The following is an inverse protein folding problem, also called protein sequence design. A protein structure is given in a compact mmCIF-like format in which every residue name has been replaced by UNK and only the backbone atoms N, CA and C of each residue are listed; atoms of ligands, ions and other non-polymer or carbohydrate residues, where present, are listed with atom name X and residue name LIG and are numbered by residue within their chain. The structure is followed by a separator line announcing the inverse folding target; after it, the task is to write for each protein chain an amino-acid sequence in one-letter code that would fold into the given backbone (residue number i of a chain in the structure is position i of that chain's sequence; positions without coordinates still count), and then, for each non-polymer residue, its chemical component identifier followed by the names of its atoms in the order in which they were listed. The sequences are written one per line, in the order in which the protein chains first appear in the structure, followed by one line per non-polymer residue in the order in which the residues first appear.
data_IF_958519573493
#
_entry.id   IF_958519573493
#
_cell.length_a   1.000
_cell.length_b   1.000
_cell.length_c   1.000
_cell.angle_alpha   90.00
_cell.angle_beta   90.00
_cell.angle_gamma   90.00
#
_symmetry.space_group_name_H-M   'P 1'
#
loop_
_entity.id
_entity.type
_entity.pdbx_description
1 polymer ?
#
# COMPACT_ATOMS: atom_id res chain seq x y z
N UNK A 1 -2.69 14.98 0.95
CA UNK A 1 -1.31 14.19 0.96
C UNK A 1 -0.45 14.91 2.47
N UNK A 2 -0.98 15.49 3.12
CA UNK A 2 -0.33 15.94 4.72
C UNK A 2 -0.61 14.73 5.50
N UNK A 3 -1.20 14.14 5.48
CA UNK A 3 -2.04 13.16 6.46
C UNK A 3 -0.67 11.87 7.04
N UNK A 4 -0.70 11.02 5.86
CA UNK A 4 0.21 9.64 6.48
C UNK A 4 1.49 10.31 6.15
N UNK A 5 2.25 11.36 5.88
CA UNK A 5 3.79 11.62 5.35
C UNK A 5 4.22 10.25 5.26
N UNK A 6 3.91 9.29 3.66
CA UNK A 6 4.87 7.87 3.54
C UNK A 6 6.38 8.17 3.81
N UNK A 7 7.12 7.12 4.13
CA UNK A 7 8.09 7.49 4.53
C UNK A 7 8.72 6.46 3.15
N UNK A 8 7.87 5.94 2.56
CA UNK A 8 8.12 5.07 0.78
C UNK A 8 6.74 4.22 0.41
N UNK A 9 6.87 4.44 -0.67
CA UNK A 9 5.91 4.07 -1.60
C UNK A 9 6.26 2.85 -2.06
N UNK A 10 6.06 1.68 -2.78
CA UNK A 10 6.48 0.62 -2.88
C UNK A 10 5.14 0.36 -4.35
N UNK A 11 5.51 -0.18 -5.63
CA UNK A 11 4.56 -0.45 -6.13
C UNK A 11 4.49 -1.71 -6.23
N UNK A 12 3.94 -2.58 -6.53
CA UNK A 12 4.52 -4.29 -6.79
C UNK A 12 3.29 -5.02 -7.88
N UNK A 13 2.81 -5.84 -8.10
CA UNK A 13 1.70 -7.03 -9.07
C UNK A 13 2.27 -6.40 -10.27
N UNK A 14 1.13 -6.09 -11.02
CA UNK A 14 1.15 -5.95 -13.06
C UNK A 14 1.71 -5.47 -13.26
N UNK A 15 1.34 -3.98 -12.56
CA UNK A 15 1.56 -2.30 -12.87
C UNK A 15 3.33 -2.54 -13.11
N UNK A 16 3.99 -3.32 -11.99
CA UNK A 16 5.37 -3.12 -11.27
C UNK A 16 6.18 -4.07 -12.50
N UNK A 17 5.68 -4.87 -13.17
CA UNK A 17 6.19 -5.82 -14.01
C UNK A 17 5.27 -5.74 -15.71
N UNK A 18 5.15 -4.44 -16.01
CA UNK A 18 4.91 -4.30 -16.84
C UNK A 18 3.45 -5.09 -17.93
N UNK A 19 2.80 -6.31 -16.85
CA UNK A 19 2.06 -7.20 -17.52
C UNK A 19 0.19 -6.67 -17.15
N UNK A 20 0.16 -5.66 -16.65
CA UNK A 20 -0.78 -5.06 -16.26
C UNK A 20 -2.24 -4.70 -17.48
N UNK A 21 -3.18 -5.28 -17.29
CA UNK A 21 -4.62 -5.50 -18.41
C UNK A 21 -5.69 -4.41 -18.20
N UNK A 22 -6.55 -4.55 -18.63
CA UNK A 22 -7.85 -2.97 -18.38
C UNK A 22 -8.27 -3.78 -16.73
N UNK A 23 -8.30 -4.82 -16.56
CA UNK A 23 -8.83 -5.40 -15.22
C UNK A 23 -7.57 -5.54 -13.78
N UNK A 24 -6.56 -4.87 -14.40
CA UNK A 24 -5.40 -4.96 -13.30
C UNK A 24 -5.80 -3.23 -12.43
N UNK A 25 -5.64 -3.56 -10.45
CA UNK A 25 -5.51 -2.75 -10.03
C UNK A 25 -4.20 -2.12 -10.11
N UNK A 26 -3.78 -1.07 -9.36
CA UNK A 26 -2.91 -0.36 -9.21
C UNK A 26 -2.48 -1.34 -7.54
N UNK A 27 -1.81 -1.91 -7.23
CA UNK A 27 -1.22 -2.54 -6.18
C UNK A 27 -0.02 -1.49 -5.84
N UNK A 28 -0.07 -0.96 -4.74
CA UNK A 28 0.62 -0.41 -3.47
C UNK A 28 1.02 -0.78 -2.47
N UNK A 29 2.32 -0.74 -1.53
CA UNK A 29 2.23 -0.90 -0.41
C UNK A 29 2.77 0.99 0.19
N UNK A 30 2.46 1.42 1.01
CA UNK A 30 2.83 2.80 1.45
C UNK A 30 3.12 2.36 3.24
N UNK A 31 4.53 2.70 3.30
CA UNK A 31 5.24 2.46 4.34
C UNK A 31 5.21 3.94 5.39
N UNK A 32 4.71 3.88 6.30
CA UNK A 32 4.70 5.08 7.49
C UNK A 32 4.55 4.82 8.62
N UNK A 33 5.40 5.81 9.73
CA UNK A 33 5.35 5.70 11.03
C UNK A 33 3.86 5.86 11.69
N UNK A 34 3.12 7.25 10.73
CA UNK A 34 1.62 7.19 11.09
C UNK A 34 0.84 5.86 10.88
N UNK A 35 1.33 4.87 10.76
CA UNK A 35 0.38 3.42 10.90
C UNK A 35 0.75 3.03 12.50
N UNK A 36 1.04 3.43 13.51
CA UNK A 36 1.60 2.47 14.33
C UNK A 36 0.55 3.14 15.39
N UNK A 37 0.29 1.99 15.88
CA UNK A 37 -0.72 2.31 17.01
C UNK A 37 -2.50 2.16 16.14
N UNK A 38 -2.79 1.87 14.92
CA UNK A 38 -3.40 1.93 13.72
C UNK A 38 -3.61 0.34 13.34
N UNK A 39 -4.77 -0.30 13.27
CA UNK A 39 -4.96 -1.86 12.98
C UNK A 39 -4.66 -1.82 11.61
N UNK A 40 -4.33 -2.87 10.54
CA UNK A 40 -4.31 -3.18 9.53
C UNK A 40 -5.61 -3.08 8.65
N UNK A 41 -7.05 -3.54 9.24
CA UNK A 41 -8.11 -2.86 8.56
C UNK A 41 -8.34 -1.81 9.17
N UNK A 42 -8.33 -0.91 9.50
CA UNK A 42 -8.14 0.55 9.97
C UNK A 42 -7.59 0.78 8.72
N UNK A 43 -5.85 0.90 8.83
CA UNK A 43 -5.30 1.24 7.60
C UNK A 43 -5.41 1.71 6.25
N UNK A 44 -6.29 -0.20 6.21
CA UNK A 44 -7.05 -0.69 4.53
C UNK A 44 -7.78 0.38 4.30
N UNK A 45 -8.84 0.29 5.57
CA UNK A 45 -9.95 1.12 5.06
C UNK A 45 -9.76 2.81 4.75
N UNK A 46 -9.15 3.69 5.69
CA UNK A 46 -7.98 4.59 5.56
C UNK A 46 -7.82 5.05 3.93
N UNK A 47 -6.67 4.06 3.84
CA UNK A 47 -6.31 4.13 2.05
C UNK A 47 -7.01 3.90 0.98
N UNK A 48 -8.08 3.05 1.17
CA UNK A 48 -9.16 3.27 0.44
C UNK A 48 -9.85 4.08 -0.10
N UNK A 49 -10.34 4.96 1.03
CA UNK A 49 -11.40 6.27 0.85
C UNK A 49 -10.13 6.87 0.36
N UNK A 50 -9.10 7.34 0.59
CA UNK A 50 -8.02 8.51 -0.49
C UNK A 50 -8.09 7.93 -2.52
N UNK A 51 -8.44 6.37 -2.37
CA UNK A 51 -8.24 5.76 -3.07
C UNK A 51 -9.35 5.72 -4.56
N UNK A 52 -10.81 5.56 -3.84
CA UNK A 52 -11.94 5.06 -4.33
C UNK A 52 -12.57 5.73 -5.46
N UNK A 53 -11.57 7.02 -5.47
CA UNK A 53 -12.21 7.88 -7.09
C UNK A 53 -10.87 7.90 -8.17
N UNK A 54 -9.90 7.09 -7.93
CA UNK A 54 -9.04 6.89 -8.83
C UNK A 54 -9.33 5.94 -10.09
N UNK A 55 -9.09 6.09 -11.02
CA UNK A 55 -8.76 5.21 -12.39
C UNK A 55 -7.32 4.83 -12.60
N UNK A 56 -6.89 3.37 -12.98
CA UNK A 56 -7.68 2.14 -12.53
C UNK A 56 -8.17 1.77 -11.34
N UNK A 57 -8.41 1.26 -10.60
CA UNK A 57 -8.45 1.04 -9.19
C UNK A 57 -7.36 0.63 -8.41
N UNK A 58 -7.57 1.49 -7.19
CA UNK A 58 -5.53 1.43 -6.32
C UNK A 58 -6.05 0.35 -4.72
N UNK A 59 -5.26 -0.91 -5.06
CA UNK A 59 -5.50 -1.65 -3.42
C UNK A 59 -4.12 -0.92 -2.93
N UNK A 60 -4.53 -0.69 -1.95
CA UNK A 60 -3.64 0.23 -0.86
C UNK A 60 -3.33 -0.43 0.25
N UNK A 61 -1.74 -1.06 0.81
CA UNK A 61 -1.55 -1.64 1.84
C UNK A 61 -0.71 -0.66 2.90
N UNK A 62 -1.31 -0.64 4.14
CA UNK A 62 -0.07 0.61 5.01
C UNK A 62 0.80 -0.05 5.86
N UNK A 63 1.92 -0.20 6.36
CA UNK A 63 2.75 -0.84 7.16
C UNK A 63 3.65 0.18 7.66
N UNK A 64 4.12 -0.38 8.80
CA UNK A 64 5.16 0.71 10.28
C UNK A 64 6.38 0.03 10.05
N UNK A 65 7.76 0.81 9.79
CA UNK A 65 8.88 0.10 10.06
C UNK A 65 9.37 -0.11 11.08
N UNK A 66 8.78 0.09 12.33
CA UNK A 66 8.29 0.06 13.92
C UNK A 66 7.21 -0.64 14.23
N UNK A 67 7.77 -1.88 15.42
CA UNK A 67 6.21 -2.36 15.84
C UNK A 67 6.46 -3.92 15.33
N UNK A 68 6.30 -5.31 15.96
CA UNK A 68 5.87 -6.36 15.60
C UNK A 68 4.66 -6.59 14.75
N UNK A 69 5.19 -6.41 13.13
CA UNK A 69 4.75 -6.11 12.07
C UNK A 69 4.98 -8.02 11.71
N UNK A 70 3.53 -8.46 12.10
CA UNK A 70 3.29 -9.69 11.26
C UNK A 70 4.15 -9.68 10.09
N UNK A 71 5.20 -10.73 9.84
CA UNK A 71 6.25 -10.55 9.27
C UNK A 71 6.02 -10.45 7.27
N UNK A 72 6.58 -9.28 6.78
CA UNK A 72 6.62 -8.64 5.57
C UNK A 72 7.68 -9.86 5.06
N UNK A 73 7.62 -10.87 4.57
CA UNK A 73 8.09 -11.74 3.60
C UNK A 73 8.17 -10.23 2.31
N UNK A 74 9.17 -9.34 2.25
CA UNK A 74 9.58 -8.59 0.97
C UNK A 74 10.09 -9.66 0.50
N UNK A 75 9.05 -10.41 -0.34
CA UNK A 75 9.89 -10.82 -1.73
C UNK A 75 10.26 -9.81 -2.65
N UNK A 76 11.82 -9.40 -2.50
CA UNK A 76 12.17 -9.04 -3.51
C UNK A 76 11.88 -10.15 -4.69
N UNK A 77 11.45 -9.57 -5.79
CA UNK A 77 11.65 -10.74 -6.73
C UNK A 77 12.71 -9.86 -7.85
N UNK A 78 13.94 -10.39 -8.30
CA UNK A 78 14.46 -10.37 -9.13
C UNK A 78 14.35 -9.70 -10.85
#
# INVERSE_FOLDING_TARGET
MKEFKPQKILLYGSYAQNTANTYSDVDIVVISNSFIGISPDERFQKLYLLTQDLHPDFQAHGYTTKGNCGSIAVLYTD
#
